data_IF_710410273244
#
_entry.id   IF_710410273244
#
_cell.length_a   1.000
_cell.length_b   1.000
_cell.length_c   1.000
_cell.angle_alpha   90.00
_cell.angle_beta   90.00
_cell.angle_gamma   90.00
#
_symmetry.space_group_name_H-M   'P 1'
#
loop_
_entity.id
_entity.type
_entity.pdbx_description
1 polymer ?
#
# COMPACT_ATOMS: atom_id res chain seq x y z
N UNK A 1 -9.86 -5.66 -10.87
CA UNK A 1 -9.24 -4.96 -11.22
C UNK A 1 -9.13 -3.61 -10.77
N UNK A 2 -8.51 -2.98 -10.50
CA UNK A 2 -8.85 -1.24 -9.82
C UNK A 2 -9.50 -0.49 -11.05
N UNK A 3 -10.26 0.22 -10.75
CA UNK A 3 -10.62 1.00 -11.95
C UNK A 3 -10.19 2.49 -11.52
N UNK A 4 -9.99 3.61 -12.41
CA UNK A 4 -9.50 4.78 -12.24
C UNK A 4 -10.40 5.69 -12.98
N UNK A 5 -10.62 7.01 -12.50
CA UNK A 5 -11.40 7.89 -13.36
C UNK A 5 -10.42 8.35 -14.48
N UNK A 6 -11.31 8.88 -15.51
CA UNK A 6 -10.73 8.99 -16.75
C UNK A 6 -9.55 9.84 -16.65
N UNK A 7 -10.25 11.27 -16.22
CA UNK A 7 -8.86 12.50 -16.34
C UNK A 7 -7.64 12.09 -15.35
N UNK A 8 -7.11 10.96 -14.93
CA UNK A 8 -6.16 10.17 -14.26
C UNK A 8 -5.06 9.80 -14.95
N UNK A 9 -4.02 10.59 -14.80
CA UNK A 9 -3.03 10.16 -15.87
C UNK A 9 -2.28 8.71 -15.54
N UNK A 10 -1.71 8.09 -16.30
CA UNK A 10 -1.11 6.83 -15.84
C UNK A 10 -0.21 7.31 -14.70
N UNK A 11 0.77 8.08 -14.44
CA UNK A 11 1.46 8.42 -13.62
C UNK A 11 0.43 8.56 -12.09
N UNK A 12 -0.42 8.94 -12.59
CA UNK A 12 -1.27 9.19 -11.17
C UNK A 12 -2.12 7.81 -10.45
N UNK A 13 -2.39 6.65 -11.88
CA UNK A 13 -2.68 5.84 -11.57
C UNK A 13 -1.92 4.51 -10.36
N UNK A 14 -0.49 4.74 -11.15
CA UNK A 14 0.21 4.23 -10.62
C UNK A 14 1.05 4.17 -9.78
N UNK A 15 0.88 5.81 -9.31
CA UNK A 15 1.24 6.23 -7.91
C UNK A 15 0.07 5.68 -6.73
N UNK A 16 -1.01 5.79 -7.15
CA UNK A 16 -2.51 5.24 -6.33
C UNK A 16 -2.01 3.61 -5.82
N UNK A 17 -1.93 3.45 -6.81
CA UNK A 17 -1.63 1.17 -6.75
C UNK A 17 -0.45 1.24 -6.20
N UNK A 18 0.35 2.00 -6.03
CA UNK A 18 2.08 1.45 -5.50
C UNK A 18 1.47 1.96 -4.13
N UNK A 19 0.93 2.54 -3.86
CA UNK A 19 0.68 3.34 -2.41
C UNK A 19 -0.38 2.15 -1.83
N UNK A 20 -1.42 1.64 -2.83
CA UNK A 20 -2.62 0.77 -2.03
C UNK A 20 -1.82 -0.76 -1.84
N UNK A 21 -0.69 -1.09 -2.51
CA UNK A 21 0.15 -2.17 -2.44
C UNK A 21 1.16 -2.04 -1.31
N UNK A 22 1.45 -0.94 -0.92
CA UNK A 22 2.74 -1.39 0.21
C UNK A 22 2.16 -0.81 1.42
N UNK A 23 0.34 -0.11 1.13
CA UNK A 23 -0.17 -0.03 2.25
C UNK A 23 -0.91 -1.71 3.00
N UNK A 24 -1.17 -2.38 2.04
CA UNK A 24 -1.31 -3.51 2.50
C UNK A 24 -0.44 -4.59 2.65
N UNK A 25 0.86 -4.04 2.62
CA UNK A 25 1.53 -4.88 2.77
C UNK A 25 1.93 -5.00 4.19
N UNK A 26 2.04 -3.41 4.25
CA UNK A 26 2.18 -2.82 5.95
C UNK A 26 1.21 -3.62 6.69
N UNK A 27 -0.31 -3.89 6.54
CA UNK A 27 -1.26 -4.42 7.54
C UNK A 27 -1.11 -5.72 7.47
N UNK A 28 -0.71 -6.63 6.01
CA UNK A 28 -0.32 -7.86 5.91
C UNK A 28 0.88 -8.39 7.24
N UNK A 29 2.41 -7.86 7.19
CA UNK A 29 3.69 -8.67 7.81
C UNK A 29 3.51 -7.48 8.72
N UNK A 30 3.38 -6.30 9.11
CA UNK A 30 3.55 -5.69 9.70
C UNK A 30 2.32 -5.41 11.01
N UNK A 31 1.07 -5.69 10.55
CA UNK A 31 -0.31 -5.02 11.46
C UNK A 31 -0.54 -6.46 11.58
N UNK A 32 -0.22 -7.07 10.82
CA UNK A 32 -0.90 -8.83 11.09
C UNK A 32 -1.99 -8.97 10.70
N UNK A 33 -3.29 -8.01 10.17
CA UNK A 33 -4.15 -8.25 9.30
C UNK A 33 -4.08 -7.95 7.71
N UNK A 34 -5.45 -8.05 7.47
CA UNK A 34 -5.82 -7.79 6.21
C UNK A 34 -6.77 -7.30 5.72
N UNK A 35 -7.09 -6.62 4.70
CA UNK A 35 -8.02 -6.15 4.25
C UNK A 35 -8.50 -6.37 2.33
N UNK A 36 -7.45 -7.16 1.85
CA UNK A 36 -7.70 -7.46 0.65
C UNK A 36 -7.63 -9.54 0.84
N UNK A 37 -8.59 -10.21 0.02
CA UNK A 37 -7.97 -11.34 -0.49
C UNK A 37 -6.60 -11.30 -1.33
N UNK A 38 -6.02 -13.02 -1.29
CA UNK A 38 -4.74 -13.32 -1.99
C UNK A 38 -5.24 -12.87 -3.04
N UNK A 39 -6.16 -13.14 -3.75
CA UNK A 39 -6.45 -13.21 -5.18
C UNK A 39 -6.73 -11.11 -5.74
N UNK A 40 -7.13 -10.84 -4.71
CA UNK A 40 -7.52 -9.23 -4.93
C UNK A 40 -5.85 -8.34 -5.08
N UNK A 41 -5.19 -8.88 -3.89
CA UNK A 41 -4.04 -8.24 -3.80
C UNK A 41 -2.86 -8.85 -5.04
N UNK A 42 -2.73 -10.12 -5.61
CA UNK A 42 -2.25 -10.99 -6.60
C UNK A 42 -2.86 -9.66 -7.89
N UNK A 43 -3.95 -9.29 -7.97
CA UNK A 43 -4.37 -8.62 -9.45
C UNK A 43 -4.05 -7.11 -9.64
N UNK A 44 -4.05 -6.79 -8.27
CA UNK A 44 -3.82 -5.57 -8.25
C UNK A 44 -1.98 -5.54 -8.78
N UNK A 45 -1.29 -6.55 -7.95
CA UNK A 45 0.06 -6.43 -8.28
C UNK A 45 0.55 -6.87 -9.58
N UNK A 46 -0.21 -7.57 -10.55
CA UNK A 46 -0.16 -7.55 -11.53
C UNK A 46 -0.47 -6.39 -12.67
N UNK A 47 -1.92 -5.80 -12.59
CA UNK A 47 -2.08 -4.35 -12.88
C UNK A 47 -0.73 -3.72 -12.46
N UNK A 48 -0.39 -3.15 -11.76
CA UNK A 48 0.97 -2.53 -11.37
C UNK A 48 2.08 -2.68 -11.83
N UNK A 49 2.48 -4.11 -12.19
CA UNK A 49 3.48 -3.98 -13.07
C UNK A 49 3.25 -4.05 -14.25
N UNK A 50 2.27 -4.38 -15.01
CA UNK A 50 1.55 -3.95 -16.45
C UNK A 50 2.05 -2.47 -16.87
N UNK A 51 1.60 -1.71 -15.52
CA UNK A 51 1.44 -0.16 -15.65
C UNK A 51 2.96 0.19 -15.52
N UNK A 52 3.81 -0.20 -14.85
CA UNK A 52 4.95 0.16 -14.65
C UNK A 52 6.11 0.09 -15.71
N UNK A 53 5.78 -0.83 -17.05
CA UNK A 53 6.66 -1.27 -17.76
C UNK A 53 6.68 -0.09 -19.02
N UNK A 54 6.18 0.69 -19.33
CA UNK A 54 6.11 1.85 -19.95
C UNK A 54 6.49 3.30 -19.59
N UNK A 55 6.92 3.17 -18.65
CA UNK A 55 7.48 4.60 -18.03
C UNK A 55 8.69 4.51 -16.94
N UNK A 56 8.77 5.46 -16.91
CA UNK A 56 10.39 5.49 -15.91
C UNK A 56 9.93 5.82 -14.42
N UNK A 57 10.29 4.32 -14.23
CA UNK A 57 9.53 4.18 -12.39
C UNK A 57 10.30 5.04 -11.44
N UNK A 58 11.48 5.79 -11.86
CA UNK A 58 11.91 7.43 -10.94
C UNK A 58 10.76 8.34 -11.06
N UNK A 59 10.01 8.05 -11.81
CA UNK A 59 8.67 9.38 -12.18
C UNK A 59 7.66 9.39 -11.28
N UNK A 60 7.62 8.51 -10.69
CA UNK A 60 6.77 7.82 -9.80
C UNK A 60 6.97 8.00 -7.91
N UNK A 61 5.85 8.08 -7.28
CA UNK A 61 5.83 8.42 -5.99
C UNK A 61 6.75 7.41 -4.97
N UNK A 62 6.61 6.00 -5.80
CA UNK A 62 7.05 5.04 -4.78
C UNK A 62 8.17 4.15 -5.45
N UNK A 63 8.76 4.74 -6.52
CA UNK A 63 9.44 4.16 -7.70
C UNK A 63 11.08 3.66 -6.94
N UNK A 64 11.35 4.35 -5.81
CA UNK A 64 12.46 3.79 -5.29
C UNK A 64 12.44 2.48 -4.10
N UNK A 65 11.15 2.32 -4.12
CA UNK A 65 10.87 0.95 -3.35
C UNK A 65 10.51 0.15 -4.57
N UNK A 66 9.53 0.34 -5.83
CA UNK A 66 8.92 -0.48 -6.47
C UNK A 66 9.94 -1.14 -7.39
N UNK A 67 10.90 -0.50 -8.08
CA UNK A 67 11.66 -0.46 -9.09
C UNK A 67 12.26 -1.87 -9.42
N UNK A 68 12.29 -2.87 -8.43
CA UNK A 68 12.30 -4.09 -8.91
C UNK A 68 10.64 -5.43 -8.82
N UNK A 69 9.78 -4.58 -8.60
CA UNK A 69 8.47 -5.06 -7.95
C UNK A 69 8.20 -6.19 -8.88
N UNK A 70 7.66 -7.37 -8.87
CA UNK A 70 7.67 -8.45 -10.19
C UNK A 70 6.08 -8.44 -10.16
N UNK A 71 5.34 -8.48 -8.73
CA UNK A 71 3.94 -8.99 -8.44
C UNK A 71 3.78 -10.36 -7.76
N UNK A 72 4.86 -10.16 -7.14
CA UNK A 72 4.78 -11.35 -6.30
C UNK A 72 4.63 -11.20 -4.63
N UNK A 73 5.66 -11.05 -4.03
CA UNK A 73 5.81 -11.13 -2.16
C UNK A 73 5.91 -9.09 -1.65
N UNK A 74 4.72 -8.97 -1.35
CA UNK A 74 5.40 -7.83 -0.46
C UNK A 74 6.34 -7.13 0.41
N UNK A 75 6.72 -8.38 0.91
CA UNK A 75 7.57 -8.52 2.91
C UNK A 75 8.21 -7.89 2.88
N UNK A 76 8.92 -7.15 1.87
CA UNK A 76 9.61 -6.39 1.99
C UNK A 76 9.63 -4.82 1.92
N UNK A 77 8.55 -4.73 1.35
CA UNK A 77 8.41 -3.36 0.72
C UNK A 77 8.45 -2.23 1.87
N UNK A 78 7.79 -2.70 3.11
CA UNK A 78 7.67 -1.51 4.52
C UNK A 78 9.62 -1.68 4.63
N UNK A 79 10.23 -2.23 4.48
CA UNK A 79 11.84 -2.02 5.10
C UNK A 79 12.33 -1.16 3.98
N UNK A 80 12.13 -1.49 2.62
CA UNK A 80 12.31 -0.03 1.66
C UNK A 80 12.18 1.11 1.88
N UNK A 81 11.26 1.34 2.31
CA UNK A 81 10.78 2.81 3.02
C UNK A 81 11.91 3.65 3.27
N UNK A 82 12.16 4.75 2.84
CA UNK A 82 13.01 5.74 4.10
C UNK A 82 12.09 5.96 5.12
N UNK A 83 12.48 6.01 6.06
CA UNK A 83 11.71 6.61 7.67
C UNK A 83 10.97 7.80 7.22
N UNK A 84 10.99 8.76 6.59
CA UNK A 84 9.67 9.67 6.25
C UNK A 84 8.20 9.01 5.79
N UNK A 85 8.77 8.11 4.87
CA UNK A 85 7.55 7.14 4.38
C UNK A 85 7.04 6.17 5.36
N UNK A 86 8.00 5.46 5.88
CA UNK A 86 7.80 4.64 6.93
C UNK A 86 6.67 5.20 8.28
N UNK A 87 7.14 5.89 8.74
CA UNK A 87 5.86 7.25 9.15
C UNK A 87 4.71 7.27 9.36
N UNK A 88 4.74 7.98 7.40
CA UNK A 88 3.63 8.38 7.38
C UNK A 88 2.72 7.58 6.65
N UNK A 89 3.05 6.02 6.10
CA UNK A 89 2.43 4.89 5.48
C UNK A 89 1.97 3.88 6.68
N UNK A 90 2.83 4.18 7.71
CA UNK A 90 2.28 2.83 8.94
C UNK A 90 1.11 3.71 9.31
N UNK A 91 1.01 5.32 9.97
CA UNK A 91 0.04 6.16 10.02
C UNK A 91 -0.87 5.53 9.48
N UNK A 92 -0.99 5.82 8.42
CA UNK A 92 -2.10 5.55 7.02
C UNK A 92 -2.74 4.12 7.51
N UNK A 93 -1.96 3.46 7.46
CA UNK A 93 -2.37 1.78 7.52
C UNK A 93 -2.96 1.73 8.64
N UNK A 94 -2.64 2.38 9.66
CA UNK A 94 -2.88 1.97 11.50
C UNK A 94 -4.12 2.89 11.22
N UNK A 95 -4.19 4.05 10.90
CA UNK A 95 -5.66 4.54 11.44
C UNK A 95 -6.78 4.01 10.58
N UNK A 96 -6.33 3.36 8.75
CA UNK A 96 -7.13 2.87 8.24
C UNK A 96 -8.19 1.49 8.89
N UNK A 97 -7.24 0.57 9.32
CA UNK A 97 -7.37 -0.71 10.15
C UNK A 97 -7.55 -0.71 11.30
N UNK A 98 -6.63 -0.07 11.95
CA UNK A 98 -6.52 -0.12 13.49
C UNK A 98 -8.08 0.79 14.58
N UNK A 99 -8.20 1.58 13.55
CA UNK A 99 -9.62 2.70 13.89
C UNK A 99 -11.18 1.22 13.79
N UNK A 100 -10.98 0.71 12.90
CA UNK A 100 -12.09 -0.42 12.61
C UNK A 100 -11.86 -1.94 13.73
N UNK A 101 -10.39 -1.52 14.28
CA UNK A 101 -9.98 -2.67 15.21
C UNK A 101 -10.26 -1.98 16.52
N UNK A 102 -10.02 -0.68 16.82
CA UNK A 102 -10.17 0.26 18.11
C UNK A 102 -11.74 0.45 18.65
N UNK A 103 -12.48 0.52 17.65
CA UNK A 103 -13.48 0.51 17.74
C UNK A 103 -14.39 -0.47 18.43
N UNK A 104 -13.52 -1.59 18.75
CA UNK A 104 -13.80 -1.95 19.51
C UNK A 104 -13.25 -2.06 20.53
N UNK A 105 -13.54 -1.86 20.72
CA UNK A 105 -12.52 -1.33 21.67
C UNK A 105 -12.16 -0.67 22.34
N UNK A 106 -12.24 -1.08 21.70
CA UNK A 106 -11.69 0.28 22.49
C UNK A 106 -11.39 0.00 22.91
N UNK A 107 -11.20 0.34 23.21
CA UNK A 107 -10.66 1.00 23.71
C UNK A 107 -9.94 1.54 23.38
N UNK A 108 -10.27 1.32 23.76
CA UNK A 108 -9.29 1.90 23.67
C UNK A 108 -8.83 2.45 23.46
N UNK A 109 -8.97 2.74 23.10
CA UNK A 109 -8.80 3.39 23.88
C UNK A 109 -7.86 3.87 23.91
N UNK A 110 -8.09 3.87 24.07
CA UNK A 110 -7.56 4.18 24.10
C UNK A 110 -6.98 4.86 24.03
N UNK A 111 -7.01 5.08 23.72
CA UNK A 111 -5.96 5.49 23.04
C UNK A 111 -5.66 5.59 22.87
N UNK A 112 -6.04 5.05 22.65
CA UNK A 112 -4.80 5.15 21.81
C UNK A 112 -4.86 5.47 21.27
N UNK A 113 -4.83 5.26 20.92
CA UNK A 113 -4.51 5.11 20.18
C UNK A 113 -4.43 5.70 19.40
N UNK A 114 -4.59 5.80 19.30
CA UNK A 114 -3.70 6.05 19.35
C UNK A 114 -3.75 6.48 19.89
#
# INVERSE_FOLDING_TARGET
>A
MQRFPRRWDKITCINFLQRKIILNAIAYYELNTSRLTDKQYDELSRQLVELQKDIDIQQTQYGYVMHDFDGTTGFDLYGRLNEKDKKYLMHIARHALGLECAVIKPKIKKGGLF
#
